data_IF_600695257750
#
_entry.id   IF_600695257750
#
_cell.length_a   1.000
_cell.length_b   1.000
_cell.length_c   1.000
_cell.angle_alpha   90.00
_cell.angle_beta   90.00
_cell.angle_gamma   90.00
#
_symmetry.space_group_name_H-M   'P 1'
#
loop_
_entity.id
_entity.type
_entity.pdbx_description
1 polymer ?
#
# COMPACT_ATOMS: atom_id res chain seq x y z
N UNK A 1 42.59 8.55 -50.53
CA UNK A 1 40.89 8.72 -49.93
C UNK A 1 40.85 9.08 -48.60
N UNK A 2 40.47 10.37 -47.88
CA UNK A 2 40.20 10.26 -46.65
C UNK A 2 40.31 9.79 -45.59
N UNK A 3 40.92 10.58 -44.69
CA UNK A 3 40.70 11.41 -43.19
C UNK A 3 40.06 10.53 -41.79
N UNK A 4 41.02 10.15 -40.87
CA UNK A 4 40.86 10.43 -39.61
C UNK A 4 39.20 10.04 -39.24
N UNK A 5 38.96 8.78 -38.31
CA UNK A 5 39.06 9.33 -36.99
C UNK A 5 39.17 8.28 -36.05
N UNK A 6 39.86 8.20 -34.73
CA UNK A 6 40.07 7.97 -33.36
C UNK A 6 38.45 8.01 -32.43
N UNK A 7 38.78 7.06 -31.89
CA UNK A 7 37.82 7.19 -30.76
C UNK A 7 38.14 5.64 -30.01
N UNK A 8 39.64 6.25 -29.39
CA UNK A 8 39.73 5.28 -27.89
C UNK A 8 38.78 5.41 -27.16
N UNK A 9 38.35 4.39 -26.23
CA UNK A 9 37.98 4.56 -24.37
C UNK A 9 38.12 3.13 -24.14
N UNK A 10 39.03 2.60 -23.54
CA UNK A 10 38.84 1.59 -22.44
C UNK A 10 39.12 1.99 -21.31
N UNK A 11 38.76 1.22 -20.67
CA UNK A 11 38.61 0.57 -18.57
C UNK A 11 37.38 1.42 -18.25
N UNK A 12 36.51 0.42 -17.29
CA UNK A 12 35.22 0.90 -16.00
C UNK A 12 35.33 -0.38 -15.50
N UNK A 13 35.44 -1.45 -14.93
CA UNK A 13 36.28 -1.99 -14.06
C UNK A 13 34.98 -3.45 -13.48
N UNK A 14 35.44 -4.10 -13.80
CA UNK A 14 34.63 -5.43 -13.25
C UNK A 14 34.70 -5.52 -11.70
N UNK A 15 33.75 -5.63 -10.92
CA UNK A 15 33.53 -6.07 -10.11
C UNK A 15 31.95 -7.10 -10.16
N UNK A 16 32.30 -7.81 -10.61
CA UNK A 16 31.59 -9.24 -10.72
C UNK A 16 32.33 -10.06 -9.69
N UNK A 17 31.93 -9.94 -8.58
CA UNK A 17 32.36 -10.36 -7.32
C UNK A 17 30.99 -10.57 -6.02
N UNK A 18 30.41 -11.47 -5.96
CA UNK A 18 29.85 -12.54 -5.11
C UNK A 18 29.19 -11.69 -3.96
N UNK A 19 28.00 -12.14 -4.03
CA UNK A 19 27.37 -12.79 -3.07
C UNK A 19 26.74 -11.88 -2.05
N UNK A 20 25.53 -11.75 -2.35
CA UNK A 20 24.30 -12.50 -1.47
C UNK A 20 23.29 -11.89 -1.66
N UNK A 21 22.18 -13.28 -1.92
CA UNK A 21 20.69 -13.06 -1.78
C UNK A 21 20.00 -12.19 -3.22
N UNK A 22 20.44 -13.46 -4.15
CA UNK A 22 19.01 -13.42 -5.01
C UNK A 22 17.78 -13.95 -4.13
N UNK A 23 16.97 -13.24 -3.55
CA UNK A 23 15.83 -13.46 -3.36
C UNK A 23 14.65 -12.30 -4.06
N UNK A 24 14.69 -12.84 -5.79
CA UNK A 24 13.77 -12.56 -6.32
C UNK A 24 12.31 -12.71 -5.49
N UNK A 25 11.98 -11.60 -4.63
CA UNK A 25 10.67 -11.59 -4.13
C UNK A 25 10.29 -10.89 -5.18
N UNK A 26 8.98 -11.38 -6.01
CA UNK A 26 8.38 -11.65 -6.96
C UNK A 26 7.51 -10.63 -6.14
N UNK A 27 8.00 -9.14 -6.03
CA UNK A 27 6.91 -8.19 -6.10
C UNK A 27 5.67 -7.98 -6.92
N UNK A 28 4.20 -8.18 -6.48
CA UNK A 28 3.24 -8.15 -7.85
C UNK A 28 3.63 -7.07 -8.08
N UNK A 29 3.30 -6.29 -9.73
CA UNK A 29 2.69 -5.19 -10.87
C UNK A 29 1.94 -4.31 -9.98
N UNK A 30 3.24 -3.17 -10.07
CA UNK A 30 1.95 -1.75 -9.30
C UNK A 30 1.54 -1.26 -10.43
N UNK A 31 0.16 -1.08 -10.37
CA UNK A 31 -0.40 -0.52 -11.77
C UNK A 31 -1.21 0.55 -11.37
N UNK A 32 -0.91 1.51 -11.79
CA UNK A 32 -1.75 2.98 -11.86
C UNK A 32 -0.48 4.17 -10.93
N UNK A 33 -1.51 4.42 -9.95
CA UNK A 33 -0.64 5.66 -9.24
C UNK A 33 -0.93 5.36 -8.00
N UNK A 34 0.59 5.43 -7.52
CA UNK A 34 1.57 5.28 -6.31
C UNK A 34 1.15 7.07 -5.71
N UNK A 35 0.38 7.11 -4.19
CA UNK A 35 0.53 7.99 -3.67
C UNK A 35 2.09 8.55 -3.07
N UNK A 36 2.90 9.76 -2.54
CA UNK A 36 3.40 9.74 -2.15
C UNK A 36 3.10 9.94 -0.65
N UNK A 37 1.98 9.44 -0.16
CA UNK A 37 1.72 8.77 1.17
C UNK A 37 2.11 7.57 1.55
N UNK A 38 2.02 7.02 0.16
CA UNK A 38 2.25 5.16 0.38
C UNK A 38 3.80 4.94 0.03
N UNK A 39 4.52 5.83 -0.48
CA UNK A 39 6.16 5.80 -0.70
C UNK A 39 6.89 6.34 1.10
N UNK A 40 6.24 7.30 1.54
CA UNK A 40 6.40 7.20 2.74
C UNK A 40 6.99 6.36 3.50
N UNK A 41 5.29 5.70 3.55
CA UNK A 41 5.04 4.45 4.65
C UNK A 41 6.05 3.28 4.01
N UNK A 42 6.10 2.76 3.11
CA UNK A 42 6.48 2.03 2.23
C UNK A 42 8.09 2.02 2.76
N UNK A 43 8.71 3.27 2.44
CA UNK A 43 10.36 3.67 3.13
C UNK A 43 10.48 3.38 4.67
N UNK A 44 9.47 3.42 5.20
CA UNK A 44 9.29 3.36 7.03
C UNK A 44 9.54 1.92 7.10
N UNK A 45 8.49 1.11 6.67
CA UNK A 45 8.31 -0.34 6.82
C UNK A 45 9.82 -1.13 6.29
N UNK A 46 10.67 -0.51 5.69
CA UNK A 46 12.00 -1.13 4.72
C UNK A 46 12.53 -0.86 5.99
N UNK A 47 12.83 0.28 6.24
CA UNK A 47 13.96 0.64 7.21
C UNK A 47 13.36 0.18 8.40
N UNK A 48 12.19 -0.28 8.91
CA UNK A 48 11.68 -0.95 10.42
C UNK A 48 12.84 -2.65 9.94
N UNK A 49 12.17 -3.12 8.58
CA UNK A 49 13.01 -4.37 8.36
C UNK A 49 14.13 -4.23 8.43
N UNK A 50 14.77 -3.69 7.81
CA UNK A 50 16.64 -3.23 7.92
C UNK A 50 17.27 -2.97 9.70
N UNK A 51 16.08 -3.16 10.85
CA UNK A 51 16.75 -2.34 11.67
C UNK A 51 17.08 -0.89 11.96
N UNK A 52 16.55 0.00 11.16
CA UNK A 52 17.16 1.26 10.80
C UNK A 52 15.78 2.17 11.36
N UNK A 53 15.55 1.22 12.58
CA UNK A 53 14.16 1.92 13.37
C UNK A 53 14.26 3.79 13.66
N UNK A 54 15.26 4.59 13.89
CA UNK A 54 15.28 5.67 14.22
C UNK A 54 15.13 6.61 12.56
N UNK A 55 16.06 5.67 11.76
CA UNK A 55 15.27 6.81 10.75
C UNK A 55 13.86 6.47 9.67
N UNK A 56 13.31 5.13 10.51
CA UNK A 56 12.18 4.93 9.87
C UNK A 56 10.81 5.90 11.01
N UNK A 57 11.21 6.00 12.06
CA UNK A 57 10.56 6.93 13.38
C UNK A 57 10.49 8.79 12.03
N UNK A 58 12.15 8.73 11.60
CA UNK A 58 11.97 9.82 11.16
C UNK A 58 11.14 10.34 9.92
N UNK A 59 11.37 9.20 8.99
CA UNK A 59 10.59 9.20 7.70
C UNK A 59 9.53 9.42 7.92
N UNK A 60 8.94 9.28 8.99
CA UNK A 60 7.35 8.71 9.42
C UNK A 60 7.09 10.41 9.55
N UNK A 61 7.76 11.30 10.40
CA UNK A 61 7.70 12.17 10.89
C UNK A 61 7.30 13.47 9.93
N UNK A 62 8.15 13.16 8.77
CA UNK A 62 8.21 14.06 7.58
C UNK A 62 7.00 13.95 6.88
N UNK A 63 5.71 13.09 6.97
CA UNK A 63 4.65 12.77 6.72
C UNK A 63 3.86 13.29 7.68
N UNK A 64 3.81 13.09 8.76
CA UNK A 64 2.89 12.83 9.68
C UNK A 64 2.12 14.41 9.63
N UNK A 65 2.28 15.40 9.28
CA UNK A 65 1.65 16.56 9.28
C UNK A 65 1.68 16.76 8.05
N UNK A 66 0.67 17.58 7.13
CA UNK A 66 1.09 18.25 6.10
C UNK A 66 1.87 18.37 5.69
N UNK A 67 2.26 17.58 3.82
CA UNK A 67 3.68 17.61 3.64
C UNK A 67 3.57 17.89 2.11
N UNK A 68 4.75 18.44 1.57
CA UNK A 68 5.09 18.71 0.31
C UNK A 68 5.86 17.38 -0.09
N UNK A 69 5.54 17.24 -1.48
CA UNK A 69 6.21 15.96 -1.87
C UNK A 69 7.28 16.67 -3.22
N UNK A 70 8.40 16.15 -3.62
CA UNK A 70 8.90 16.78 -4.86
C UNK A 70 8.60 15.14 -6.36
N UNK A 71 7.67 15.65 -7.01
CA UNK A 71 7.39 14.46 -7.97
C UNK A 71 8.37 14.64 -9.25
N UNK A 72 9.63 15.47 -9.11
CA UNK A 72 10.67 15.36 -10.08
C UNK A 72 10.11 16.45 -11.29
N UNK A 73 11.32 17.12 -11.52
CA UNK A 73 11.21 18.46 -12.77
C UNK A 73 10.70 19.33 -12.04
N UNK A 74 10.44 19.58 -10.89
CA UNK A 74 10.46 21.21 -10.19
C UNK A 74 8.84 21.08 -10.09
N UNK A 75 8.08 19.67 -10.00
CA UNK A 75 6.59 19.65 -9.44
C UNK A 75 6.57 19.45 -7.86
N UNK A 76 5.64 20.13 -7.53
CA UNK A 76 5.59 20.03 -5.99
C UNK A 76 4.24 19.67 -5.73
N UNK A 77 3.75 18.91 -4.91
CA UNK A 77 2.29 18.21 -4.89
C UNK A 77 2.58 18.24 -3.18
N UNK A 78 1.15 18.91 -2.89
CA UNK A 78 1.43 18.82 -1.14
C UNK A 78 -0.47 17.66 -1.31
N UNK A 79 0.11 17.24 0.17
CA UNK A 79 -0.35 16.52 0.50
C UNK A 79 -0.75 16.18 1.87
N UNK A 80 -2.20 15.71 2.46
CA UNK A 80 -2.82 15.32 3.73
C UNK A 80 -1.51 14.78 4.06
N UNK A 81 -1.09 14.81 5.67
CA UNK A 81 -0.50 14.14 6.60
C UNK A 81 -1.30 12.71 7.02
N UNK A 82 -0.34 11.80 7.61
CA UNK A 82 -0.93 10.81 8.11
C UNK A 82 -2.15 11.13 9.51
N UNK A 83 -1.51 11.79 9.96
CA UNK A 83 -2.10 12.28 11.16
C UNK A 83 -3.90 12.84 10.57
N UNK A 84 -4.18 13.06 9.41
CA UNK A 84 -5.42 13.39 9.10
C UNK A 84 -5.65 12.42 8.02
N UNK A 85 -5.29 11.77 7.55
CA UNK A 85 -5.63 10.54 7.28
C UNK A 85 -5.93 9.82 7.95
N UNK A 86 -4.92 9.38 9.11
CA UNK A 86 -5.84 8.38 9.95
C UNK A 86 -6.84 8.63 11.04
N UNK A 87 -7.04 10.25 10.65
CA UNK A 87 -8.22 11.25 11.36
C UNK A 87 -9.54 10.99 10.60
N UNK A 88 -9.40 10.48 9.77
CA UNK A 88 -10.41 10.20 7.84
C UNK A 88 -10.90 8.91 8.68
N UNK A 89 -9.83 7.73 9.05
CA UNK A 89 -9.68 6.23 8.85
C UNK A 89 -10.67 6.44 9.97
N UNK A 90 -10.19 6.93 11.33
CA UNK A 90 -10.94 6.58 12.51
C UNK A 90 -12.04 6.28 12.18
N UNK A 91 -12.55 7.65 11.81
CA UNK A 91 -14.24 8.43 11.95
C UNK A 91 -15.18 7.05 10.97
N UNK A 92 -14.34 6.87 10.24
CA UNK A 92 -14.90 5.84 8.87
C UNK A 92 -15.33 4.56 9.34
N UNK A 93 -13.57 3.77 10.44
CA UNK A 93 -14.14 2.65 10.87
C UNK A 93 -14.63 2.36 12.13
N UNK A 94 -14.37 3.63 13.24
CA UNK A 94 -14.99 3.62 14.43
C UNK A 94 -13.63 3.03 15.40
N UNK A 95 -12.06 3.56 14.75
CA UNK A 95 -10.88 3.11 15.01
C UNK A 95 -10.17 3.68 15.93
N UNK A 96 -9.07 3.52 16.69
CA UNK A 96 -8.07 4.62 17.80
C UNK A 96 -6.39 4.55 16.78
N UNK A 97 -6.26 4.27 15.42
CA UNK A 97 -5.31 4.50 15.08
C UNK A 97 -4.27 5.88 15.09
N UNK A 98 -5.59 7.07 14.87
CA UNK A 98 -4.51 8.10 14.92
C UNK A 98 -3.87 8.01 16.02
N UNK A 99 -4.39 7.96 17.21
CA UNK A 99 -4.00 7.48 18.48
C UNK A 99 -2.83 6.88 18.96
N UNK A 100 -3.05 5.72 18.37
CA UNK A 100 -1.93 4.84 17.77
C UNK A 100 -0.58 4.82 17.53
N UNK A 101 -0.87 5.83 16.51
CA UNK A 101 0.11 5.95 15.34
C UNK A 101 0.75 7.33 15.93
N UNK A 102 0.51 8.52 16.71
CA UNK A 102 1.06 9.45 17.82
C UNK A 102 1.70 8.92 18.92
N UNK A 103 1.09 7.55 19.09
CA UNK A 103 1.55 7.44 20.21
C UNK A 103 2.86 6.49 20.07
N UNK A 104 2.88 5.80 18.97
CA UNK A 104 4.55 5.10 18.57
C UNK A 104 5.32 6.45 18.22
N UNK A 105 4.63 6.93 17.19
CA UNK A 105 5.79 7.89 17.12
C UNK A 105 6.51 8.96 18.35
N UNK A 106 5.84 9.15 18.85
CA UNK A 106 6.41 10.09 20.64
C UNK A 106 7.28 8.97 21.34
N UNK A 107 6.94 7.75 21.53
CA UNK A 107 7.70 6.88 22.09
C UNK A 107 9.11 6.19 21.18
N UNK A 108 9.09 6.44 19.97
CA UNK A 108 10.04 6.25 19.06
C UNK A 108 10.34 4.31 19.00
N UNK A 109 8.60 4.11 19.16
CA UNK A 109 8.38 2.52 19.01
C UNK A 109 8.07 1.64 17.75
N UNK A 110 9.24 1.49 16.75
CA UNK A 110 9.36 1.08 16.11
C UNK A 110 8.46 -0.16 15.56
N UNK A 111 8.16 -0.84 16.03
CA UNK A 111 7.16 -2.00 16.05
C UNK A 111 5.61 -1.51 16.38
N UNK A 112 5.49 -0.38 16.95
CA UNK A 112 4.40 -0.19 17.22
C UNK A 112 3.65 0.54 16.02
N UNK A 113 4.73 1.46 15.30
CA UNK A 113 4.82 1.85 14.50
C UNK A 113 4.38 0.92 12.51
N UNK A 114 5.12 -0.04 12.97
CA UNK A 114 5.14 -0.93 11.53
C UNK A 114 3.37 -1.36 11.59
N UNK A 115 2.82 -1.58 12.83
CA UNK A 115 1.72 -2.16 13.20
C UNK A 115 0.34 -1.40 12.69
N UNK A 116 1.18 0.13 13.19
CA UNK A 116 0.17 1.18 12.49
C UNK A 116 0.13 1.37 11.20
N UNK A 117 1.50 1.59 10.75
CA UNK A 117 0.97 1.91 9.33
C UNK A 117 0.30 0.57 8.15
N UNK A 118 0.99 -0.55 8.79
CA UNK A 118 -0.01 -1.95 8.12
C UNK A 118 -1.11 -1.82 8.76
N UNK A 119 -1.83 -1.44 9.43
CA UNK A 119 -3.08 -1.53 9.85
C UNK A 119 -3.94 -0.29 8.90
N UNK A 120 -3.07 0.79 9.35
CA UNK A 120 -3.63 2.16 8.02
C UNK A 120 -4.04 1.64 6.46
N UNK A 121 -2.63 1.18 5.67
CA UNK A 121 -3.04 0.44 4.73
C UNK A 121 -4.31 -0.29 4.21
N UNK A 122 -4.25 -1.66 5.20
CA UNK A 122 -5.51 -2.25 4.82
C UNK A 122 -6.94 -1.62 5.27
N UNK A 123 -6.65 -0.51 6.36
CA UNK A 123 -8.26 0.18 5.77
C UNK A 123 -7.92 1.13 4.98
N UNK A 124 -7.73 1.68 4.62
CA UNK A 124 -7.45 2.94 3.19
C UNK A 124 -7.70 1.64 1.94
N UNK A 125 -6.95 0.77 1.77
CA UNK A 125 -7.47 -0.38 1.13
C UNK A 125 -8.98 -0.67 1.40
N UNK A 126 -9.54 -0.64 1.99
CA UNK A 126 -11.04 -1.26 1.85
C UNK A 126 -12.07 0.00 1.95
N UNK A 127 -11.24 1.10 2.38
CA UNK A 127 -12.11 2.51 1.95
C UNK A 127 -11.88 3.09 0.66
N UNK A 128 -11.13 2.69 -0.13
CA UNK A 128 -11.21 2.40 -1.80
C UNK A 128 -12.14 1.35 -1.94
N UNK A 129 -12.07 0.09 -1.89
CA UNK A 129 -13.39 -0.99 -2.41
C UNK A 129 -14.46 -0.91 -1.79
N UNK A 130 -14.80 -0.12 -0.87
CA UNK A 130 -16.64 0.46 -0.42
C UNK A 130 -16.59 1.29 -1.02
N UNK A 131 -15.98 2.92 -1.11
CA UNK A 131 -16.46 3.82 -2.38
C UNK A 131 -16.41 2.95 -3.51
N UNK A 132 -15.64 1.80 -4.23
CA UNK A 132 -15.79 1.58 -5.53
C UNK A 132 -17.40 0.62 -5.67
N UNK A 133 -17.27 0.10 -4.70
CA UNK A 133 -18.54 -0.81 -4.32
C UNK A 133 -20.10 0.37 -4.36
N UNK A 134 -20.10 1.42 -4.01
CA UNK A 134 -20.85 2.44 -3.80
C UNK A 134 -21.49 2.96 -5.36
N UNK A 135 -20.34 3.06 -6.31
CA UNK A 135 -20.36 3.55 -7.88
C UNK A 135 -20.98 2.07 -8.42
N UNK A 136 -20.93 0.50 -8.27
CA UNK A 136 -20.90 -0.38 -8.98
C UNK A 136 -22.61 -0.48 -9.54
N UNK A 137 -23.52 -0.64 -10.26
CA UNK A 137 -24.50 -0.81 -10.85
C UNK A 137 -25.10 0.88 -10.81
N UNK A 138 -24.27 1.92 -10.90
CA UNK A 138 -24.84 2.98 -11.15
C UNK A 138 -24.44 3.30 -12.93
N UNK A 139 -25.21 2.66 -13.58
CA UNK A 139 -25.07 2.82 -15.04
C UNK A 139 -24.59 4.12 -15.93
N UNK A 140 -23.87 5.30 -15.17
CA UNK A 140 -23.22 6.54 -15.68
C UNK A 140 -21.75 6.52 -15.12
N UNK A 141 -21.45 5.54 -14.30
CA UNK A 141 -20.17 5.36 -13.46
C UNK A 141 -19.09 5.33 -14.72
N UNK A 142 -18.41 5.83 -14.42
CA UNK A 142 -17.05 5.72 -15.81
C UNK A 142 -15.77 4.50 -15.56
N UNK A 143 -16.40 3.74 -16.35
CA UNK A 143 -15.82 2.34 -16.03
C UNK A 143 -13.98 2.47 -15.50
N UNK A 144 -13.00 3.95 -16.26
CA UNK A 144 -11.65 4.18 -16.28
C UNK A 144 -11.82 4.37 -15.05
N UNK A 145 -12.04 5.36 -14.18
CA UNK A 145 -12.44 5.48 -12.98
C UNK A 145 -12.78 4.73 -11.98
N UNK A 146 -13.42 3.74 -11.71
CA UNK A 146 -13.56 2.46 -11.06
C UNK A 146 -12.35 1.54 -11.22
N UNK A 147 -11.64 1.08 -12.42
CA UNK A 147 -10.52 0.09 -12.76
C UNK A 147 -9.52 1.74 -11.75
N UNK A 148 -9.45 2.68 -12.24
CA UNK A 148 -8.42 3.49 -11.38
C UNK A 148 -8.40 3.30 -9.05
N UNK A 149 -9.41 3.26 -8.91
CA UNK A 149 -10.29 3.39 -7.71
C UNK A 149 -9.59 2.22 -7.24
N UNK A 150 -9.76 0.47 -7.86
CA UNK A 150 -9.86 -0.46 -7.73
C UNK A 150 -8.03 -0.80 -7.52
N UNK A 151 -7.11 -0.26 -8.63
CA UNK A 151 -5.61 0.02 -8.48
C UNK A 151 -5.27 0.75 -7.64
N UNK A 152 -5.64 1.59 -6.95
CA UNK A 152 -5.61 2.62 -6.11
C UNK A 152 -5.53 1.76 -4.59
N UNK A 153 -6.70 0.74 -4.48
CA UNK A 153 -6.55 0.10 -3.26
C UNK A 153 -5.53 -1.19 -3.52
N UNK A 154 -5.46 -1.98 -4.53
CA UNK A 154 -4.69 -3.24 -4.65
C UNK A 154 -3.22 -2.91 -4.29
N UNK A 155 -3.00 -1.23 -4.75
CA UNK A 155 -1.83 -0.80 -4.41
C UNK A 155 -1.26 -0.77 -3.17
N UNK A 156 -2.26 -0.82 -1.79
CA UNK A 156 -2.34 -0.25 -0.56
C UNK A 156 -1.30 -1.75 0.18
N UNK A 157 -2.02 -2.79 -0.57
CA UNK A 157 -2.03 -4.37 -0.22
C UNK A 157 -0.50 -4.70 -1.05
N UNK A 158 -0.43 -4.27 -2.33
CA UNK A 158 0.81 -4.51 -2.47
C UNK A 158 2.12 -3.89 -2.37
N UNK A 159 2.27 -3.14 -1.73
CA UNK A 159 3.23 -2.15 -1.72
C UNK A 159 3.49 -2.24 0.44
N UNK A 160 2.22 -2.41 0.93
CA UNK A 160 2.90 -2.26 2.38
C UNK A 160 2.22 -3.44 3.25
N UNK A 161 1.41 -4.30 2.33
CA UNK A 161 1.13 -5.51 3.15
C UNK A 161 1.34 -7.09 2.61
N UNK A 162 1.11 -7.49 1.08
CA UNK A 162 2.36 -8.04 0.58
C UNK A 162 3.63 -8.81 0.58
N UNK A 163 4.28 -7.19 0.93
CA UNK A 163 5.73 -7.74 1.34
C UNK A 163 6.09 -8.42 2.86
N UNK A 164 5.41 -8.42 3.84
CA UNK A 164 5.37 -8.84 5.16
C UNK A 164 5.01 -10.21 4.69
N UNK A 165 3.70 -10.53 4.15
CA UNK A 165 2.84 -11.63 4.05
C UNK A 165 3.90 -12.33 3.06
N UNK A 166 4.36 -12.22 1.68
CA UNK A 166 5.21 -13.24 1.56
C UNK A 166 6.02 -13.93 2.28
N UNK A 167 6.69 -13.31 3.43
CA UNK A 167 7.57 -13.56 4.38
C UNK A 167 7.29 -14.68 5.08
N UNK A 168 5.63 -14.32 5.80
CA UNK A 168 5.58 -14.65 7.17
C UNK A 168 4.47 -15.96 6.57
N UNK A 169 3.57 -15.77 5.67
CA UNK A 169 2.55 -16.89 5.24
C UNK A 169 2.82 -16.74 3.52
N UNK A 170 3.63 -17.34 2.60
CA UNK A 170 3.51 -17.08 1.22
C UNK A 170 2.11 -17.94 1.01
N UNK A 171 1.04 -18.98 0.90
CA UNK A 171 0.64 -19.65 0.51
C UNK A 171 -0.81 -18.44 0.76
N UNK A 172 -0.89 -17.65 1.92
CA UNK A 172 -1.93 -17.13 1.96
C UNK A 172 -1.81 -15.87 1.30
N UNK A 173 -0.21 -15.39 1.24
CA UNK A 173 -0.18 -14.56 0.40
C UNK A 173 -0.97 -14.23 -1.31
N UNK A 174 -0.33 -15.75 -1.94
CA UNK A 174 -0.91 -16.06 -3.27
C UNK A 174 -2.41 -15.77 -3.19
N UNK A 175 -2.77 -16.85 -2.04
CA UNK A 175 -4.50 -16.24 -1.74
C UNK A 175 -5.08 -15.22 -2.05
N UNK A 176 -4.62 -14.09 -1.15
CA UNK A 176 -5.29 -13.13 -1.14
C UNK A 176 -4.85 -12.18 -2.57
N UNK A 177 -3.64 -12.54 -3.29
CA UNK A 177 -3.50 -11.88 -4.72
C UNK A 177 -4.29 -12.12 -5.47
N UNK A 178 -4.74 -13.67 -5.81
CA UNK A 178 -5.69 -14.02 -6.73
C UNK A 178 -7.16 -13.66 -6.50
N UNK A 179 -7.16 -13.90 -4.92
CA UNK A 179 -9.12 -12.80 -4.65
C UNK A 179 -8.40 -11.57 -5.14
N UNK A 180 -7.77 -10.62 -5.05
CA UNK A 180 -8.06 -9.82 -5.46
C UNK A 180 -7.77 -9.36 -7.26
N UNK A 181 -7.10 -10.45 -7.85
CA UNK A 181 -7.67 -10.81 -9.68
C UNK A 181 -8.91 -11.11 -9.82
N UNK A 182 -9.50 -12.25 -8.92
CA UNK A 182 -11.13 -12.52 -8.92
C UNK A 182 -12.18 -10.86 -8.79
N UNK A 183 -11.57 -10.26 -7.79
CA UNK A 183 -12.11 -8.94 -7.20
C UNK A 183 -12.16 -8.20 -8.46
N UNK A 184 -11.36 -8.49 -9.22
CA UNK A 184 -11.13 -7.24 -10.77
C UNK A 184 -12.35 -7.89 -12.18
N UNK A 185 -12.06 -9.00 -11.94
CA UNK A 185 -12.88 -9.74 -12.84
C UNK A 185 -14.31 -9.75 -12.45
N UNK A 186 -15.12 -9.19 -11.07
CA UNK A 186 -15.99 -9.26 -10.95
C UNK A 186 -16.83 -7.87 -11.11
N UNK A 187 -15.81 -6.76 -10.86
CA UNK A 187 -15.76 -5.61 -10.93
C UNK A 187 -16.39 -5.12 -12.61
N UNK A 188 -15.31 -5.94 -13.60
CA UNK A 188 -15.49 -5.76 -15.28
C UNK A 188 -16.67 -5.95 -15.84
N UNK A 189 -16.87 -7.32 -15.22
CA UNK A 189 -18.20 -8.09 -15.19
C UNK A 189 -19.88 -7.20 -14.82
N UNK A 190 -19.44 -6.40 -13.85
CA UNK A 190 -20.62 -5.70 -13.21
C UNK A 190 -21.54 -6.37 -11.82
N UNK A 191 -20.42 -7.53 -11.49
CA UNK A 191 -20.77 -8.71 -10.17
C UNK A 191 -20.68 -7.57 -9.31
N UNK A 192 -21.87 -6.83 -8.71
CA UNK A 192 -21.55 -6.73 -7.50
C UNK A 192 -21.60 -7.04 -6.40
N UNK A 193 -21.96 -8.39 -6.00
CA UNK A 193 -22.71 -9.14 -4.74
C UNK A 193 -21.41 -9.96 -4.61
N UNK A 194 -21.04 -10.60 -5.85
CA UNK A 194 -20.01 -11.17 -5.66
C UNK A 194 -18.83 -10.88 -5.72
N UNK A 195 -18.75 -9.38 -5.85
CA UNK A 195 -17.55 -7.91 -5.41
C UNK A 195 -17.36 -8.24 -4.16
N UNK A 196 -18.46 -8.15 -3.73
CA UNK A 196 -19.02 -7.27 -2.01
C UNK A 196 -18.67 -8.76 -0.98
N UNK A 197 -19.10 -10.02 -1.73
CA UNK A 197 -18.53 -11.33 -1.26
C UNK A 197 -16.52 -11.62 -1.16
N UNK A 198 -16.23 -11.12 -2.06
CA UNK A 198 -14.68 -11.25 -2.28
C UNK A 198 -14.34 -10.40 -1.23
N UNK A 199 -15.03 -8.71 -1.06
CA UNK A 199 -13.80 -8.19 -0.34
C UNK A 199 -14.38 -8.62 1.12
N UNK A 200 -15.33 -9.37 1.23
CA UNK A 200 -15.68 -10.07 2.71
C UNK A 200 -14.58 -10.72 3.29
N UNK A 201 -14.39 -11.72 2.16
CA UNK A 201 -13.13 -12.49 2.15
C UNK A 201 -11.64 -12.38 1.93
N UNK A 202 -11.27 -11.35 1.82
CA UNK A 202 -10.03 -10.59 1.55
C UNK A 202 -9.83 -9.58 3.12
N UNK A 203 -10.51 -9.30 3.52
CA UNK A 203 -10.95 -8.57 4.90
C UNK A 203 -10.82 -9.57 6.03
N UNK A 204 -11.63 -10.46 5.80
CA UNK A 204 -10.95 -11.90 6.83
C UNK A 204 -9.63 -12.15 6.89
N UNK A 205 -8.79 -12.61 5.74
CA UNK A 205 -7.80 -13.05 5.59
C UNK A 205 -6.79 -12.05 6.20
N UNK A 206 -6.83 -10.69 5.64
CA UNK A 206 -5.92 -9.92 5.94
C UNK A 206 -5.84 -9.76 7.20
N UNK A 207 -7.22 -9.62 8.05
CA UNK A 207 -7.36 -9.12 9.58
C UNK A 207 -6.39 -10.55 10.18
N UNK A 208 -6.84 -11.65 10.08
CA UNK A 208 -6.51 -13.11 10.51
C UNK A 208 -4.66 -12.45 10.63
N UNK A 209 -4.37 -12.54 9.60
CA UNK A 209 -2.85 -12.77 9.18
C UNK A 209 -2.19 -11.51 9.87
N UNK A 210 -2.71 -10.54 9.92
CA UNK A 210 -2.13 -9.33 10.43
C UNK A 210 -2.88 -8.89 11.94
N UNK A 211 -3.16 -9.87 12.43
CA UNK A 211 -3.80 -9.81 13.94
C UNK A 211 -4.88 -8.39 14.44
N UNK A 212 -5.44 -7.86 13.05
CA UNK A 212 -5.95 -6.75 13.03
C UNK A 212 -7.53 -6.95 13.44
N UNK A 213 -7.60 -5.85 15.16
CA UNK A 213 -8.97 -6.29 15.37
C UNK A 213 -9.79 -4.70 14.78
N UNK A 214 -10.20 -5.12 13.83
CA UNK A 214 -11.64 -4.21 13.08
C UNK A 214 -12.62 -4.19 13.76
N UNK A 215 -12.99 -3.09 14.81
CA UNK A 215 -14.63 -2.93 15.62
C UNK A 215 -15.59 -3.82 14.35
N UNK A 216 -15.60 -4.99 14.85
CA UNK A 216 -16.92 -5.79 14.54
C UNK A 216 -17.81 -5.01 13.01
N UNK A 217 -18.01 -4.78 12.28
CA UNK A 217 -18.70 -4.52 11.10
C UNK A 217 -19.73 -5.46 11.31
N UNK A 218 -20.56 -5.85 12.63
CA UNK A 218 -21.65 -6.47 12.45
C UNK A 218 -22.55 -5.36 11.88
N UNK A 219 -23.30 -5.85 10.80
CA UNK A 219 -24.55 -5.60 11.01
C UNK A 219 -25.28 -4.60 10.48
N UNK A 220 -24.93 -3.94 9.41
CA UNK A 220 -25.89 -3.09 8.33
C UNK A 220 -26.36 -4.01 7.62
N UNK A 221 -27.02 -5.06 7.71
CA UNK A 221 -28.18 -5.82 7.01
C UNK A 221 -28.89 -5.36 7.81
N UNK A 222 -29.62 -4.41 7.19
CA UNK A 222 -30.99 -3.35 7.09
C UNK A 222 -31.66 -2.45 6.49
N UNK A 223 -32.46 -3.75 5.96
CA UNK A 223 -33.76 -4.05 5.39
C UNK A 223 -33.89 -3.70 3.77
#
# INVERSE_FOLDING_TARGET
MNTQKIKLMVLGCVLAGLGCLQTELWAHEIVGQVTPLMIHMKRALLLIESGKDKEAVHEIHRVYEDFSHDMGMGMVMKGAGLKATASQIDQRFGTRLGALLDTALKQGNASSLQKSIQELAFLLMLEKFDSLRSTLGNGSANPEAQKTMFWLGRNYFSYLLEPTLSLKDPVEEQRLDRLLDRMLYRLEDGQVEEFADLKKELERGISITFQINLPSLIQTDSR
#
